data_IF_928679066528
#
_entry.id   IF_928679066528
#
_cell.length_a   1.000
_cell.length_b   1.000
_cell.length_c   1.000
_cell.angle_alpha   90.00
_cell.angle_beta   90.00
_cell.angle_gamma   90.00
#
_symmetry.space_group_name_H-M   'P 1'
#
loop_
_entity.id
_entity.type
_entity.pdbx_description
1 polymer ?
#
# COMPACT_ATOMS: atom_id res chain seq x y z
N UNK A 1 38.19 -17.43 10.92
CA UNK A 1 38.26 -15.49 10.40
C UNK A 1 36.95 -15.22 10.25
N UNK A 2 36.22 -14.52 11.50
CA UNK A 2 35.33 -13.79 11.34
C UNK A 2 35.40 -12.60 10.78
N UNK A 3 34.74 -12.18 9.19
CA UNK A 3 35.12 -10.75 8.70
C UNK A 3 34.07 -10.05 9.83
N UNK A 4 34.76 -8.52 10.01
CA UNK A 4 33.60 -7.94 11.08
C UNK A 4 33.25 -6.88 9.71
N UNK A 5 31.74 -7.07 9.77
CA UNK A 5 30.81 -6.32 9.16
C UNK A 5 30.39 -5.31 9.96
N UNK A 6 30.83 -3.66 9.00
CA UNK A 6 31.12 -2.43 9.25
C UNK A 6 30.01 -2.10 8.43
N UNK A 7 28.78 -1.63 8.74
CA UNK A 7 27.92 -0.59 8.48
C UNK A 7 28.05 0.72 9.13
N UNK A 8 27.80 1.51 8.22
CA UNK A 8 27.10 3.11 8.45
C UNK A 8 25.43 2.93 8.72
N UNK A 9 25.35 3.98 9.84
CA UNK A 9 23.68 3.79 9.86
C UNK A 9 23.29 5.28 9.76
N UNK A 10 22.37 5.29 8.36
CA UNK A 10 22.06 6.17 8.22
C UNK A 10 21.01 7.11 8.27
N UNK A 11 20.18 8.42 8.38
CA UNK A 11 19.28 9.08 8.87
C UNK A 11 17.94 8.46 8.36
N UNK A 12 16.99 8.56 8.38
CA UNK A 12 16.12 7.90 7.92
C UNK A 12 14.79 8.82 7.05
N UNK A 13 15.11 8.46 5.75
CA UNK A 13 14.18 9.37 4.77
C UNK A 13 12.90 8.77 4.22
N UNK A 14 11.59 9.77 4.49
CA UNK A 14 10.47 9.22 3.91
C UNK A 14 10.42 8.46 2.39
N UNK A 15 10.06 7.94 2.13
CA UNK A 15 9.91 7.53 0.65
C UNK A 15 8.82 8.46 0.03
N UNK A 16 7.67 9.00 0.78
CA UNK A 16 7.15 9.93 0.46
C UNK A 16 6.46 10.83 1.79
N UNK A 17 6.79 12.06 1.59
CA UNK A 17 6.03 12.89 3.01
C UNK A 17 4.41 12.44 2.82
N UNK A 18 4.03 12.84 4.35
CA UNK A 18 2.59 12.89 4.89
C UNK A 18 1.89 13.50 3.76
N UNK A 19 0.53 13.02 3.30
CA UNK A 19 -0.50 13.35 2.33
C UNK A 19 -1.37 12.62 1.62
N UNK A 20 -1.83 12.84 0.41
CA UNK A 20 -2.74 12.42 -0.65
C UNK A 20 -1.82 12.75 -1.61
N UNK A 21 -1.75 11.03 -2.11
CA UNK A 21 -1.09 11.14 -3.55
C UNK A 21 -2.34 9.82 -4.48
N UNK A 22 -2.36 10.27 -5.48
CA UNK A 22 -2.84 9.92 -6.69
C UNK A 22 -2.47 8.50 -7.36
N UNK A 23 -2.71 7.51 -6.98
CA UNK A 23 -1.94 6.03 -7.29
C UNK A 23 -2.66 4.95 -7.88
N UNK A 24 -1.64 3.66 -8.36
CA UNK A 24 -2.61 2.78 -9.02
C UNK A 24 -2.06 1.42 -8.23
N UNK A 25 -2.99 0.07 -8.05
CA UNK A 25 -2.88 -0.44 -7.50
C UNK A 25 -1.81 -1.46 -8.50
N UNK A 26 -0.58 -2.16 -8.28
CA UNK A 26 0.45 -2.57 -8.80
C UNK A 26 0.46 -4.15 -8.02
N UNK A 27 0.48 -4.68 -7.18
CA UNK A 27 -0.37 -6.20 -7.24
C UNK A 27 -0.50 -6.26 -5.68
N UNK A 28 -0.49 -7.70 -5.65
CA UNK A 28 -0.10 -8.46 -3.75
C UNK A 28 0.83 -9.80 -4.36
N UNK A 29 1.37 -9.61 -2.88
CA UNK A 29 2.43 -10.94 -2.98
C UNK A 29 1.86 -11.47 -1.65
N UNK A 30 2.07 -12.61 -1.52
CA UNK A 30 2.27 -13.43 -0.54
C UNK A 30 3.49 -13.87 0.13
N UNK A 31 3.74 -13.33 0.99
CA UNK A 31 4.50 -13.82 2.26
C UNK A 31 4.62 -14.45 3.41
N UNK A 32 5.68 -15.40 3.89
CA UNK A 32 5.49 -16.28 5.04
C UNK A 32 6.77 -16.66 5.34
N UNK A 33 6.64 -15.98 6.91
CA UNK A 33 7.65 -16.14 7.57
C UNK A 33 6.98 -16.69 9.32
N UNK A 34 8.22 -17.33 10.53
CA UNK A 34 8.00 -17.72 11.28
C UNK A 34 6.84 -17.27 12.09
N UNK A 35 6.30 -16.23 11.84
CA UNK A 35 5.22 -15.26 12.63
C UNK A 35 3.75 -15.33 11.74
N UNK A 36 3.86 -16.06 10.41
CA UNK A 36 2.45 -16.52 9.56
C UNK A 36 2.68 -16.27 8.67
N UNK A 37 1.89 -16.13 7.44
CA UNK A 37 1.04 -15.58 6.35
C UNK A 37 1.29 -14.04 6.54
N UNK A 38 1.37 -13.49 5.25
CA UNK A 38 1.08 -11.94 5.29
C UNK A 38 0.75 -11.73 4.01
N UNK A 39 0.11 -10.54 3.47
CA UNK A 39 0.31 -10.43 2.12
C UNK A 39 0.71 -8.78 1.94
N UNK A 40 1.60 -8.41 1.03
CA UNK A 40 2.17 -7.62 0.97
C UNK A 40 1.51 -7.02 -0.64
N UNK A 41 1.02 -5.65 -0.44
CA UNK A 41 0.12 -4.76 -0.93
C UNK A 41 1.41 -3.94 -1.66
N UNK A 42 1.06 -3.79 -2.97
CA UNK A 42 1.74 -2.59 -3.68
C UNK A 42 0.89 -1.50 -4.57
N UNK A 43 1.61 -0.55 -4.61
CA UNK A 43 1.01 0.64 -4.75
C UNK A 43 1.72 1.20 -6.03
N UNK A 44 1.57 2.38 -6.73
CA UNK A 44 2.34 2.94 -7.45
C UNK A 44 1.81 3.96 -7.07
N UNK A 45 2.36 5.19 -6.38
CA UNK A 45 2.03 6.43 -6.13
C UNK A 45 2.94 7.39 -6.99
N UNK A 46 1.87 8.63 -7.37
CA UNK A 46 2.67 9.84 -8.27
C UNK A 46 2.77 11.09 -7.63
N UNK A 47 4.13 11.30 -7.32
CA UNK A 47 4.66 12.52 -7.02
C UNK A 47 5.24 13.01 -8.01
N UNK A 48 4.76 14.49 -8.40
CA UNK A 48 4.84 15.46 -9.79
C UNK A 48 5.21 14.47 -10.95
N UNK A 49 6.54 14.71 -11.57
CA UNK A 49 6.79 13.15 -12.96
C UNK A 49 7.20 11.81 -12.32
N UNK A 50 7.34 11.44 -10.92
CA UNK A 50 7.69 10.11 -10.52
C UNK A 50 7.01 10.14 -10.29
N UNK A 51 6.92 8.28 -10.29
CA UNK A 51 6.04 7.07 -9.62
C UNK A 51 6.85 6.37 -8.20
N UNK A 52 6.49 6.23 -7.46
CA UNK A 52 7.09 5.76 -6.36
C UNK A 52 6.32 4.41 -5.75
N UNK A 53 7.10 3.07 -5.45
CA UNK A 53 6.30 2.22 -5.35
C UNK A 53 6.01 2.53 -4.03
N UNK A 54 5.00 1.97 -3.49
CA UNK A 54 4.70 2.15 -1.35
C UNK A 54 3.99 0.86 -1.55
N UNK A 55 4.71 0.17 -0.26
CA UNK A 55 4.24 -1.47 0.05
C UNK A 55 3.67 -0.93 1.52
N UNK A 56 2.72 -1.82 1.43
CA UNK A 56 1.60 -2.27 3.37
C UNK A 56 1.36 -3.68 3.84
N UNK A 57 1.83 -4.29 4.63
CA UNK A 57 1.69 -5.73 4.60
C UNK A 57 0.12 -5.57 5.18
N UNK A 58 -0.67 -6.94 5.11
CA UNK A 58 -1.57 -7.09 5.85
C UNK A 58 -2.05 -8.42 6.51
N UNK A 59 -2.80 -9.42 7.29
CA UNK A 59 -2.96 -10.25 7.44
C UNK A 59 -3.94 -10.95 6.06
N UNK A 60 -3.99 -11.95 5.67
CA UNK A 60 -4.92 -12.44 5.18
C UNK A 60 -6.30 -12.74 4.85
N UNK A 61 -6.66 -12.57 6.20
CA UNK A 61 -8.30 -12.54 6.89
C UNK A 61 -8.88 -11.08 6.27
N UNK A 62 -9.82 -11.00 5.33
CA UNK A 62 -10.52 -10.28 4.43
C UNK A 62 -12.06 -10.08 6.17
N UNK A 63 -11.96 -9.29 6.64
CA UNK A 63 -13.53 -8.87 7.38
C UNK A 63 -13.45 -7.39 7.12
N UNK A 64 -14.74 -6.99 7.45
CA UNK A 64 -15.15 -5.49 6.80
C UNK A 64 -14.43 -4.74 7.70
N UNK A 65 -13.61 -4.94 8.88
CA UNK A 65 -12.88 -4.02 9.87
C UNK A 65 -11.46 -4.48 9.43
N UNK A 66 -11.12 -5.08 8.93
CA UNK A 66 -9.60 -5.29 8.51
C UNK A 66 -8.90 -4.31 7.36
N UNK A 67 -7.58 -4.00 7.93
CA UNK A 67 -6.55 -2.97 6.91
C UNK A 67 -6.90 -3.92 5.12
N UNK A 68 -7.39 -4.62 5.05
CA UNK A 68 -7.00 -5.53 3.76
C UNK A 68 -8.87 -5.32 3.19
N UNK A 69 -9.79 -5.16 3.54
CA UNK A 69 -11.24 -4.96 3.62
C UNK A 69 -10.98 -3.44 2.92
N UNK A 70 -10.20 -2.06 4.15
CA UNK A 70 -10.32 -0.73 3.54
C UNK A 70 -9.67 -0.54 2.36
N UNK A 71 -8.91 -1.48 2.16
CA UNK A 71 -7.92 -1.42 1.01
C UNK A 71 -8.67 -1.63 -0.76
N UNK A 72 -9.27 -2.69 -0.21
CA UNK A 72 -10.05 -3.21 -1.28
C UNK A 72 -11.83 -2.26 -1.82
N UNK A 73 -12.05 -1.63 -0.53
CA UNK A 73 -12.85 -0.26 -1.40
C UNK A 73 -12.45 0.97 -1.68
N UNK A 74 -11.46 1.27 -1.23
CA UNK A 74 -10.53 2.01 -1.92
C UNK A 74 -9.88 1.71 -3.81
N UNK A 75 -10.10 0.47 -3.78
CA UNK A 75 -10.42 0.22 -5.27
C UNK A 75 -11.61 -0.37 -5.43
N UNK A 76 -12.56 0.76 -4.92
CA UNK A 76 -13.93 0.14 -5.53
C UNK A 76 -14.46 -1.31 -5.34
N UNK A 77 -13.93 -2.25 -4.66
CA UNK A 77 -14.29 -3.51 -3.97
C UNK A 77 -15.03 -3.46 -3.04
N UNK A 78 -16.23 -3.71 -2.72
CA UNK A 78 -16.87 -3.87 -1.42
C UNK A 78 -16.94 -5.66 -1.31
N UNK A 79 -16.31 -5.97 -0.39
CA UNK A 79 -15.78 -7.52 -0.13
C UNK A 79 -17.18 -7.97 0.62
N UNK A 80 -17.91 -8.77 0.38
CA UNK A 80 -18.77 -9.45 0.82
C UNK A 80 -18.11 -10.93 1.80
N UNK A 81 -18.88 -11.17 3.11
CA UNK A 81 -18.43 -12.67 3.06
C UNK A 81 -18.67 -13.38 2.15
N UNK A 82 -17.82 -14.69 2.18
CA UNK A 82 -17.67 -15.80 1.31
C UNK A 82 -17.60 -15.50 -0.49
N UNK A 83 -16.91 -14.19 -0.79
CA UNK A 83 -16.58 -13.94 -1.96
C UNK A 83 -15.38 -14.23 -2.14
N UNK A 84 -14.57 -14.36 -3.44
CA UNK A 84 -13.88 -14.11 -3.97
C UNK A 84 -13.30 -13.12 -4.74
N UNK A 85 -12.51 -12.71 -4.21
CA UNK A 85 -11.53 -11.59 -5.17
C UNK A 85 -10.57 -12.03 -6.02
N UNK A 86 -10.56 -11.22 -7.51
CA UNK A 86 -9.43 -11.54 -7.94
C UNK A 86 -8.61 -10.22 -8.34
N UNK A 87 -7.57 -10.63 -7.62
CA UNK A 87 -6.53 -9.63 -7.43
C UNK A 87 -5.92 -8.76 -8.64
N UNK A 88 -5.72 -9.84 -9.77
CA UNK A 88 -5.01 -9.76 -11.14
C UNK A 88 -5.85 -8.88 -11.84
N UNK A 89 -7.43 -8.68 -11.84
CA UNK A 89 -8.02 -7.97 -12.20
C UNK A 89 -8.29 -6.68 -11.91
N UNK A 90 -7.39 -6.35 -10.45
CA UNK A 90 -7.81 -4.83 -9.42
C UNK A 90 -5.94 -4.41 -10.12
N UNK A 91 -5.16 -4.92 -10.94
CA UNK A 91 -4.40 -4.14 -11.18
C UNK A 91 -4.21 -3.38 -12.41
N UNK A 92 -3.53 -2.11 -11.91
CA UNK A 92 -3.48 -0.78 -12.22
C UNK A 92 -5.09 -0.14 -11.90
N UNK A 93 -5.83 -0.44 -11.15
CA UNK A 93 -6.94 -0.07 -10.57
C UNK A 93 -6.70 1.50 -10.22
N UNK A 94 -6.73 2.53 -10.72
CA UNK A 94 -6.94 3.70 -9.95
C UNK A 94 -7.29 3.80 -8.46
N UNK A 95 -6.69 4.74 -7.64
CA UNK A 95 -7.22 4.53 -6.12
C UNK A 95 -6.11 6.28 -5.58
N UNK A 96 -6.77 6.81 -4.50
CA UNK A 96 -5.86 7.41 -3.82
C UNK A 96 -4.95 6.95 -2.34
N UNK A 97 -3.60 7.12 -2.35
CA UNK A 97 -3.01 6.63 -1.17
C UNK A 97 -2.99 7.79 0.18
N UNK A 98 -3.34 7.54 1.30
CA UNK A 98 -3.28 8.63 2.22
C UNK A 98 -1.51 7.87 2.76
N UNK A 99 -0.90 8.52 2.66
CA UNK A 99 0.30 8.87 3.22
C UNK A 99 0.45 9.25 4.72
N UNK A 100 0.82 8.15 5.99
CA UNK A 100 1.37 8.79 6.77
C UNK A 100 3.16 8.75 7.50
N UNK A 101 3.46 9.38 8.14
CA UNK A 101 4.96 9.28 8.93
C UNK A 101 4.25 8.38 10.00
N UNK A 102 5.15 7.18 10.03
CA UNK A 102 5.24 6.22 11.57
C UNK A 102 6.38 7.34 12.76
N UNK A 103 6.24 6.75 14.05
CA UNK A 103 7.34 8.19 14.73
C UNK A 103 8.51 7.13 14.84
N UNK A 104 8.83 6.58 14.24
CA UNK A 104 10.60 6.03 13.19
C UNK A 104 10.56 6.49 11.97
N UNK A 105 9.93 7.81 11.31
CA UNK A 105 10.55 8.84 10.45
C UNK A 105 9.99 8.04 9.00
N UNK A 106 9.58 6.51 9.11
CA UNK A 106 8.80 5.75 7.95
C UNK A 106 7.79 6.48 7.22
N UNK A 107 7.69 6.00 5.53
CA UNK A 107 6.47 6.60 5.14
C UNK A 107 5.59 5.66 4.92
N UNK A 108 4.25 5.70 5.41
CA UNK A 108 3.04 4.30 5.29
C UNK A 108 2.17 4.61 5.12
N UNK A 109 1.36 3.62 4.23
CA UNK A 109 -0.44 3.77 3.77
C UNK A 109 -0.74 3.50 4.95
N UNK A 110 -1.03 4.65 5.27
CA UNK A 110 -2.55 4.90 6.45
C UNK A 110 -4.28 4.08 5.45
N UNK A 111 -4.01 4.73 5.00
CA UNK A 111 -5.38 4.63 3.94
C UNK A 111 -5.30 4.46 2.45
N UNK A 112 -6.33 3.49 1.70
CA UNK A 112 -6.76 3.54 -0.06
C UNK A 112 -7.96 3.95 -0.19
N UNK A 113 -8.39 5.02 -1.03
CA UNK A 113 -9.31 6.07 -1.33
C UNK A 113 -9.58 5.28 -2.94
N UNK A 114 -10.96 5.68 -2.94
CA UNK A 114 -11.44 6.14 -4.53
C UNK A 114 -10.52 6.79 -5.11
N UNK A 115 -10.26 6.68 -6.37
CA UNK A 115 -10.52 7.64 -7.07
C UNK A 115 -11.30 8.72 -7.43
N UNK A 116 -11.51 10.04 -6.97
CA UNK A 116 -12.43 10.97 -7.47
C UNK A 116 -11.64 11.57 -8.70
N UNK A 117 -12.29 11.21 -9.84
CA UNK A 117 -12.36 11.99 -11.40
C UNK A 117 -12.69 13.50 -10.70
N UNK A 118 -11.35 14.17 -10.84
CA UNK A 118 -12.27 15.48 -10.47
C UNK A 118 -13.11 16.08 -12.15
N UNK A 119 -14.65 15.88 -12.23
CA UNK A 119 -14.74 16.71 -13.24
C UNK A 119 -13.99 17.77 -13.65
N UNK A 120 -13.65 18.03 -14.83
CA UNK A 120 -13.17 18.82 -15.61
C UNK A 120 -14.35 20.08 -15.41
N UNK A 121 -14.55 21.34 -14.85
CA UNK A 121 -15.13 22.40 -15.36
C UNK A 121 -15.64 22.69 -16.76
N UNK A 122 -16.79 22.26 -17.18
CA UNK A 122 -16.53 22.60 -18.72
C UNK A 122 -17.44 23.75 -19.00
#
# INVERSE_FOLDING_TARGET
MTENFVATVEDVVPVLPAGIYPAQFAGIEVQTNDNGTFWLWRFLAHDGNNNVEVTATTSPRITPRTKAAKYLAGLGIVAKVGEQVDFLSLVEQPCQLVIVINEAGYSRIDNVLPFVQKKAAK
#
